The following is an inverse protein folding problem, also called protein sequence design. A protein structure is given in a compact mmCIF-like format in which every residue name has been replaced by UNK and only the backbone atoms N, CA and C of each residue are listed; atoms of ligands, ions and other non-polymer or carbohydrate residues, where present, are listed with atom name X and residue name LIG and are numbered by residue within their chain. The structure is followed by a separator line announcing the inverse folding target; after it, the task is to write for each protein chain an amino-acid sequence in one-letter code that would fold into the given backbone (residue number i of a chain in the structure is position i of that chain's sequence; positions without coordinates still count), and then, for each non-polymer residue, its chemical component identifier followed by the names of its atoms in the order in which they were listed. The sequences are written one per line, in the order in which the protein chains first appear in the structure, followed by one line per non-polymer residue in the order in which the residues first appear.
data_IF_574471921961
#
_entry.id   IF_574471921961
#
_cell.length_a   1.000
_cell.length_b   1.000
_cell.length_c   1.000
_cell.angle_alpha   90.00
_cell.angle_beta   90.00
_cell.angle_gamma   90.00
#
_symmetry.space_group_name_H-M   'P 1'
#
loop_
_entity.id
_entity.type
_entity.pdbx_description
1 polymer ?
#
# COMPACT_ATOMS: atom_id res chain seq x y z
N UNK A 1 -5.73 -20.24 2.20
CA UNK A 1 -5.04 -19.14 0.85
C UNK A 1 -3.84 -20.16 0.27
N UNK A 2 -4.06 -20.85 -0.99
CA UNK A 2 -3.06 -21.16 -1.50
C UNK A 2 -1.53 -20.16 -1.70
N UNK A 3 0.18 -20.97 -1.73
CA UNK A 3 1.03 -20.55 -1.78
C UNK A 3 0.92 -19.98 -3.22
N UNK A 4 0.15 -20.02 -4.27
CA UNK A 4 -0.05 -19.98 -5.60
C UNK A 4 -0.94 -19.02 -5.40
N UNK A 5 -2.06 -18.75 -4.88
CA UNK A 5 -2.48 -17.21 -4.84
C UNK A 5 -1.67 -15.95 -3.98
N UNK A 6 -1.08 -16.23 -3.13
CA UNK A 6 -0.17 -15.59 -3.05
C UNK A 6 1.43 -15.10 -3.88
N UNK A 7 1.64 -15.93 -4.45
CA UNK A 7 3.06 -15.53 -5.72
C UNK A 7 1.96 -15.43 -6.77
N UNK A 8 0.53 -15.69 -7.21
CA UNK A 8 0.08 -14.85 -8.07
C UNK A 8 -0.16 -13.29 -8.00
N UNK A 9 -0.62 -13.15 -6.74
CA UNK A 9 -0.63 -11.99 -6.27
C UNK A 9 0.86 -10.56 -6.02
N UNK A 10 1.93 -11.56 -5.71
CA UNK A 10 2.68 -10.70 -5.74
C UNK A 10 3.39 -10.16 -7.03
N UNK A 11 2.92 -11.62 -8.31
CA UNK A 11 3.98 -11.13 -9.38
C UNK A 11 3.01 -9.76 -9.71
N UNK A 12 1.38 -9.95 -9.42
CA UNK A 12 0.84 -8.77 -10.13
C UNK A 12 0.76 -7.71 -9.62
N UNK A 13 1.43 -7.57 -8.25
CA UNK A 13 1.80 -6.24 -8.10
C UNK A 13 3.44 -5.88 -8.07
N UNK A 14 4.38 -6.64 -8.38
CA UNK A 14 5.31 -6.36 -8.41
C UNK A 14 5.26 -5.89 -10.53
N UNK A 15 4.49 -6.43 -11.38
CA UNK A 15 4.00 -5.54 -12.51
C UNK A 15 3.99 -4.33 -12.49
N UNK A 16 2.43 -3.91 -11.53
CA UNK A 16 1.96 -2.73 -11.42
C UNK A 16 3.13 -2.03 -11.17
N UNK A 17 3.68 -2.53 -9.96
CA UNK A 17 5.35 -1.58 -9.34
C UNK A 17 5.82 -1.15 -11.01
N UNK A 18 6.27 -1.73 -11.45
CA UNK A 18 7.14 -1.62 -12.32
C UNK A 18 6.16 -1.17 -13.62
N UNK A 19 4.95 -1.13 -14.17
CA UNK A 19 4.59 -0.12 -15.21
C UNK A 19 4.78 1.13 -14.61
N UNK A 20 4.10 1.08 -13.27
CA UNK A 20 4.50 2.33 -12.82
C UNK A 20 6.11 3.18 -12.93
N UNK A 21 7.06 2.39 -12.81
CA UNK A 21 8.50 3.09 -13.05
C UNK A 21 8.76 2.97 -14.23
N UNK A 22 8.58 2.51 -14.77
CA UNK A 22 8.52 2.52 -16.63
C UNK A 22 7.81 3.69 -17.00
N UNK A 23 6.85 3.69 -16.40
CA UNK A 23 5.76 5.60 -16.64
C UNK A 23 6.49 7.20 -16.05
N UNK A 24 7.22 6.66 -15.30
CA UNK A 24 7.98 7.42 -14.56
C UNK A 24 9.24 7.57 -15.30
N UNK A 25 10.26 6.29 -15.44
CA UNK A 25 11.34 6.93 -16.70
C UNK A 25 11.12 7.17 -17.73
N UNK A 26 9.79 7.05 -18.85
CA UNK A 26 9.67 7.46 -19.76
C UNK A 26 9.21 8.64 -19.54
N UNK A 27 8.47 9.49 -18.73
CA UNK A 27 8.57 11.00 -18.71
C UNK A 27 9.44 11.77 -18.39
N UNK A 28 10.16 10.78 -17.49
CA UNK A 28 11.55 11.55 -17.04
C UNK A 28 12.70 12.01 -18.15
N UNK A 29 12.32 11.64 -19.76
CA UNK A 29 13.01 11.77 -21.23
C UNK A 29 12.58 12.58 -21.77
N UNK A 30 11.18 13.32 -21.07
CA UNK A 30 10.57 13.66 -21.91
C UNK A 30 11.18 15.34 -21.67
N UNK A 31 11.08 16.28 -23.10
CA UNK A 31 11.88 17.35 -22.39
C UNK A 31 10.80 18.57 -22.82
N UNK A 32 11.42 20.02 -22.64
CA UNK A 32 10.66 21.25 -23.19
C UNK A 32 9.38 21.98 -21.74
N UNK A 33 8.85 22.77 -21.93
CA UNK A 33 8.06 22.97 -20.74
C UNK A 33 6.32 22.27 -20.49
N UNK A 34 6.78 21.03 -21.32
CA UNK A 34 5.74 19.92 -20.67
C UNK A 34 5.78 18.78 -19.36
N UNK A 35 7.30 19.30 -19.15
CA UNK A 35 7.68 17.87 -18.41
C UNK A 35 7.66 18.61 -17.09
N UNK A 36 7.49 20.10 -16.55
CA UNK A 36 6.99 20.48 -15.36
C UNK A 36 5.65 20.08 -14.77
N UNK A 37 4.78 19.93 -16.38
CA UNK A 37 3.44 19.73 -15.91
C UNK A 37 3.38 17.86 -15.59
N UNK A 38 4.53 17.29 -16.55
CA UNK A 38 4.06 15.47 -16.42
C UNK A 38 4.71 15.27 -14.55
N UNK A 39 5.65 16.20 -14.50
CA UNK A 39 5.73 15.44 -13.04
C UNK A 39 4.90 16.12 -12.12
N UNK A 40 4.13 17.08 -12.05
CA UNK A 40 3.10 17.90 -11.26
C UNK A 40 2.41 16.59 -11.48
N UNK A 41 1.44 16.11 -12.66
CA UNK A 41 0.51 15.16 -12.71
C UNK A 41 1.19 14.29 -12.07
N UNK A 42 2.65 13.12 -12.26
CA UNK A 42 2.95 12.06 -11.69
C UNK A 42 3.15 12.40 -10.45
N UNK A 43 3.47 13.53 -9.52
CA UNK A 43 3.04 13.60 -8.11
C UNK A 43 1.80 13.34 -7.31
N UNK A 44 1.15 13.80 -8.05
CA UNK A 44 -0.21 13.60 -7.94
C UNK A 44 -0.76 12.18 -7.76
N UNK A 45 -0.60 11.62 -9.15
CA UNK A 45 -0.78 10.56 -9.09
C UNK A 45 -0.40 9.24 -8.43
N UNK A 46 0.43 9.65 -8.01
CA UNK A 46 1.82 8.54 -7.51
C UNK A 46 1.02 7.69 -5.97
N UNK A 47 0.43 9.21 -5.00
CA UNK A 47 -0.04 8.83 -4.14
C UNK A 47 -1.80 7.90 -4.36
N UNK A 48 -2.60 8.13 -5.29
CA UNK A 48 -3.60 7.80 -5.65
C UNK A 48 -3.77 6.59 -6.05
N UNK A 49 -2.78 6.37 -7.03
CA UNK A 49 -2.39 4.99 -7.52
C UNK A 49 -2.15 3.76 -6.47
N UNK A 50 -1.26 4.40 -5.09
CA UNK A 50 -0.69 3.14 -4.24
C UNK A 50 -1.75 3.10 -3.40
N UNK A 51 -2.10 4.13 -2.96
CA UNK A 51 -2.99 4.16 -2.09
C UNK A 51 -4.51 3.34 -2.65
N UNK A 52 -4.89 3.58 -3.46
CA UNK A 52 -5.83 2.35 -4.05
C UNK A 52 -5.18 0.87 -4.17
N UNK A 53 -3.74 0.62 -4.75
CA UNK A 53 -3.20 -0.49 -4.70
C UNK A 53 -3.46 -1.35 -3.19
N UNK A 54 -2.77 -0.38 -2.06
CA UNK A 54 -3.47 -1.03 -0.69
C UNK A 54 -4.78 -1.53 -0.22
N UNK A 55 -5.50 -0.49 -0.75
CA UNK A 55 -7.03 -1.32 -0.43
C UNK A 55 -7.61 -2.40 -0.85
N UNK A 56 -6.87 -2.46 -2.33
CA UNK A 56 -7.40 -3.62 -3.09
C UNK A 56 -6.46 -4.56 -2.67
N UNK A 57 -5.35 -4.59 -1.95
CA UNK A 57 -4.54 -5.67 -1.46
C UNK A 57 -5.08 -6.01 -0.41
N UNK A 58 -5.78 -5.58 0.13
CA UNK A 58 -5.99 -5.29 1.80
C UNK A 58 -7.26 -6.19 1.70
N UNK A 59 -8.56 -5.96 0.78
CA UNK A 59 -9.87 -6.79 0.45
C UNK A 59 -9.59 -7.84 -0.14
N UNK A 60 -8.16 -8.36 -0.73
CA UNK A 60 -8.37 -9.73 -1.30
C UNK A 60 -7.57 -10.52 -0.15
N UNK A 61 -7.08 -9.99 0.60
CA UNK A 61 -6.98 -10.63 2.04
C UNK A 61 -7.96 -10.79 3.23
N UNK A 62 -9.16 -10.48 2.87
CA UNK A 62 -10.04 -9.72 3.88
C UNK A 62 -10.19 -11.04 5.09
N UNK A 63 -10.42 -12.31 4.79
CA UNK A 63 -10.38 -13.04 5.56
C UNK A 63 -9.17 -13.25 6.68
N UNK A 64 -8.13 -12.99 6.64
CA UNK A 64 -7.06 -12.72 7.41
C UNK A 64 -7.33 -11.49 8.46
N UNK A 65 -7.62 -11.81 9.68
CA UNK A 65 -7.62 -10.44 10.55
C UNK A 65 -6.27 -10.92 11.63
N UNK A 66 -5.43 -11.21 11.51
CA UNK A 66 -4.29 -10.68 12.32
C UNK A 66 -4.46 -9.25 13.11
N UNK A 67 -3.90 -9.97 13.92
CA UNK A 67 -4.22 -7.80 14.52
C UNK A 67 -2.51 -7.26 15.09
N UNK A 68 -2.25 -7.79 14.11
CA UNK A 68 -0.06 -7.61 14.91
C UNK A 68 0.49 -7.14 13.56
N UNK A 69 1.66 -6.70 13.29
CA UNK A 69 2.25 -6.90 12.42
C UNK A 69 1.95 -5.94 10.90
N UNK A 70 2.51 -6.05 9.45
CA UNK A 70 1.97 -5.63 8.69
C UNK A 70 0.45 -5.52 7.62
N UNK A 71 0.13 -6.51 8.17
CA UNK A 71 -1.44 -7.27 7.91
C UNK A 71 -2.40 -5.98 8.77
N UNK A 72 -2.20 -5.69 10.33
CA UNK A 72 -2.88 -4.96 11.03
C UNK A 72 -2.62 -3.46 10.32
N UNK A 73 -1.34 -3.06 10.21
CA UNK A 73 -1.16 -1.99 9.63
C UNK A 73 -1.74 -1.77 7.93
N UNK A 74 -1.56 -2.95 7.20
CA UNK A 74 -2.26 -2.38 5.98
C UNK A 74 -4.22 -2.60 6.15
N UNK A 75 -4.46 -3.20 6.83
CA UNK A 75 -6.06 -2.83 7.20
C UNK A 75 -6.43 -1.37 8.05
N UNK A 76 -5.31 -0.69 8.89
CA UNK A 76 -5.66 0.40 9.08
C UNK A 76 -5.73 1.47 8.40
N UNK A 77 -4.80 1.45 7.37
CA UNK A 77 -4.53 2.41 6.58
C UNK A 77 -5.26 2.11 5.68
N UNK A 78 -5.88 0.84 5.24
CA UNK A 78 -7.00 0.68 3.75
C UNK A 78 -8.37 1.24 4.45
N UNK A 79 -8.90 1.30 5.66
CA UNK A 79 -9.76 1.22 6.27
C UNK A 79 -9.94 2.87 6.67
N UNK A 80 -8.82 3.71 6.84
CA UNK A 80 -8.63 4.97 6.55
C UNK A 80 -8.93 5.52 4.95
N UNK A 81 -8.61 4.98 4.42
CA UNK A 81 -8.59 5.35 3.01
C UNK A 81 -9.88 5.20 2.47
N UNK A 82 -10.46 4.35 3.04
CA UNK A 82 -11.92 3.90 2.81
C UNK A 82 -13.27 5.19 3.41
N UNK A 83 -12.96 5.28 4.51
CA UNK A 83 -13.72 6.08 5.40
C UNK A 83 -13.83 6.92 5.84
N UNK A 84 -12.80 7.08 6.33
CA UNK A 84 -12.33 8.79 6.60
C UNK A 84 -10.99 9.63 6.06
N UNK A 85 -11.71 9.76 4.84
CA UNK A 85 -10.91 11.01 3.51
C UNK A 85 -9.58 10.46 3.74
N UNK A 86 -9.08 9.29 3.97
CA UNK A 86 -7.22 8.95 3.50
C UNK A 86 -6.75 9.74 4.52
N UNK A 87 -7.45 10.13 5.77
CA UNK A 87 -6.67 10.55 7.34
C UNK A 87 -6.66 9.53 8.03
N UNK A 88 -5.76 9.15 8.57
CA UNK A 88 -5.23 7.96 9.45
C UNK A 88 -6.15 8.00 10.69
N UNK A 89 -7.06 6.85 11.10
CA UNK A 89 -8.23 7.50 11.93
C UNK A 89 -8.09 5.98 13.09
N UNK A 90 -7.91 5.81 14.25
CA UNK A 90 -7.84 4.93 15.03
C UNK A 90 -9.14 4.09 14.69
N UNK A 91 -9.34 3.01 14.77
CA UNK A 91 -10.12 1.87 14.64
C UNK A 91 -10.11 0.75 16.11
N UNK A 92 -11.16 0.73 16.62
CA UNK A 92 -11.15 -0.24 17.93
C UNK A 92 -10.59 -1.47 17.51
N UNK A 93 -11.53 -2.27 16.16
CA UNK A 93 -11.63 -3.26 15.80
C UNK A 93 -10.01 -3.87 14.99
N UNK A 94 -9.10 -2.62 14.91
CA UNK A 94 -7.59 -2.61 13.88
C UNK A 94 -6.62 -2.04 14.80
N UNK A 95 -6.41 -2.97 14.87
CA UNK A 95 -4.66 -2.23 16.90
C UNK A 95 -3.95 -1.63 15.51
N UNK A 96 -3.58 -0.28 15.92
CA UNK A 96 -2.40 0.32 15.17
C UNK A 96 -1.48 1.19 16.14
N UNK A 97 -0.52 0.96 16.04
CA UNK A 97 0.72 1.71 16.69
C UNK A 97 2.07 2.48 15.98
N UNK A 98 1.95 3.44 15.71
CA UNK A 98 2.89 3.97 14.83
C UNK A 98 4.07 3.65 14.94
N UNK A 99 4.62 3.27 16.30
CA UNK A 99 5.89 3.25 16.46
C UNK A 99 6.50 1.67 16.18
N UNK A 100 5.70 0.46 16.03
CA UNK A 100 5.36 -0.69 15.79
C UNK A 100 5.09 -0.92 14.23
N UNK A 101 4.96 0.22 13.48
CA UNK A 101 4.64 0.15 12.57
C UNK A 101 5.53 0.25 11.13
N UNK A 102 5.67 -0.92 9.95
CA UNK A 102 6.55 -0.07 9.11
C UNK A 102 6.64 1.33 8.66
N UNK A 103 5.54 1.85 7.98
CA UNK A 103 5.77 3.12 7.30
C UNK A 103 5.75 4.42 8.52
N UNK A 104 5.36 4.04 9.37
CA UNK A 104 5.30 4.98 10.99
C UNK A 104 4.46 6.43 10.60
N UNK A 105 3.33 6.05 9.68
CA UNK A 105 2.60 7.21 9.84
C UNK A 105 1.92 7.04 10.85
N UNK A 106 1.18 8.56 11.58
CA UNK A 106 1.16 8.83 12.91
C UNK A 106 -0.69 9.08 12.51
N UNK A 107 -1.30 9.22 13.43
CA UNK A 107 -3.14 9.22 13.71
C UNK A 107 -3.25 10.74 13.12
N UNK A 108 -4.13 10.77 12.68
CA UNK A 108 -4.75 12.17 11.99
C UNK A 108 -3.47 12.54 11.08
N UNK A 109 -2.76 12.01 10.36
CA UNK A 109 -1.66 12.41 8.84
C UNK A 109 -2.46 11.64 8.31
N UNK A 110 -2.45 12.29 7.03
CA UNK A 110 -2.84 11.72 5.51
C UNK A 110 -1.91 10.87 4.60
N UNK A 111 -2.57 10.21 4.29
CA UNK A 111 -2.22 8.77 4.01
C UNK A 111 -1.69 8.99 2.59
N UNK A 112 -0.07 9.34 1.96
CA UNK A 112 -0.31 9.56 0.66
C UNK A 112 1.11 8.59 0.76
N UNK A 113 0.92 7.12 -0.15
CA UNK A 113 1.99 6.08 -0.26
C UNK A 113 2.56 6.28 -1.71
N UNK A 114 3.60 6.20 -1.34
CA UNK A 114 4.98 6.60 -2.87
C UNK A 114 5.20 4.42 -2.76
N UNK A 115 5.83 4.42 -4.15
CA UNK A 115 6.04 3.41 -4.41
C UNK A 115 6.75 2.73 -3.92
N UNK A 116 8.11 3.26 -3.01
CA UNK A 116 8.88 2.20 -2.38
C UNK A 116 7.84 1.84 -0.98
N UNK A 117 7.60 2.87 -0.13
CA UNK A 117 6.24 2.94 0.75
C UNK A 117 5.61 1.33 0.60
N UNK A 118 4.89 1.49 -0.46
CA UNK A 118 4.33 0.29 -1.03
C UNK A 118 4.62 -1.13 -1.01
N UNK A 119 5.71 -0.95 -2.01
CA UNK A 119 6.66 -1.83 -2.09
C UNK A 119 7.14 -2.93 -0.95
N UNK A 120 7.28 -2.09 0.19
CA UNK A 120 8.12 -2.30 1.09
C UNK A 120 6.84 -3.37 2.45
N UNK A 121 5.36 -2.21 2.26
CA UNK A 121 4.66 -2.36 2.95
C UNK A 121 3.69 -4.12 2.09
N UNK A 122 4.24 -3.99 1.14
CA UNK A 122 3.20 -5.46 0.56
C UNK A 122 4.01 -6.73 0.47
N UNK A 123 5.64 -6.39 0.64
CA UNK A 123 6.41 -7.78 0.81
C UNK A 123 5.80 -7.79 2.22
N UNK A 124 6.11 -7.15 2.91
CA UNK A 124 5.75 -7.60 4.46
C UNK A 124 5.01 -8.43 5.10
N UNK A 125 3.10 -7.44 4.69
CA UNK A 125 2.40 -8.29 4.43
C UNK A 125 2.12 -9.65 3.88
N UNK A 126 2.44 -9.79 2.60
CA UNK A 126 2.32 -11.11 2.00
C UNK A 126 3.33 -11.90 2.60
N UNK A 127 4.31 -12.14 3.26
CA UNK A 127 5.24 -12.61 3.81
C UNK A 127 4.32 -13.19 5.49
N UNK A 128 3.49 -12.01 6.06
CA UNK A 128 2.67 -12.09 7.20
C UNK A 128 1.50 -13.78 6.36
N UNK A 129 1.32 -13.27 5.29
CA UNK A 129 -0.03 -14.11 4.94
C UNK A 129 0.72 -15.43 4.99
N UNK A 130 2.41 -15.32 4.11
CA UNK A 130 2.35 -17.28 4.17
C UNK A 130 2.85 -17.91 5.05
N UNK A 131 2.97 -16.79 6.57
CA UNK A 131 2.56 -17.79 7.77
C UNK A 131 1.56 -18.34 8.40
N UNK A 132 1.45 -19.21 9.13
CA UNK A 132 -0.08 -19.60 10.05
C UNK A 132 -0.49 -18.30 10.51
N UNK A 133 -1.75 -17.86 10.67
CA UNK A 133 -2.30 -17.04 11.77
C UNK A 133 -1.90 -17.25 13.12
N UNK A 134 -1.29 -16.11 13.62
CA UNK A 134 -1.20 -16.27 15.13
C UNK A 134 -2.66 -17.11 15.91
N UNK A 135 -2.83 -17.77 16.48
CA UNK A 135 -3.91 -18.21 17.56
C UNK A 135 -4.23 -19.76 16.63
N UNK A 136 -4.25 -20.08 15.09
CA UNK A 136 -4.42 -21.21 14.41
C UNK A 136 -4.06 -22.52 14.96
#
# INVERSE_FOLDING_TARGET
MTAAAVQACRDEIAAQIQAYRDLVGAASKASGMSLTRIDAALAAFEPAFFNNLLVALAARFAGRLDDRGPLAEARALAASLMHNGGVLALDPAIPYDADDSLLRIDVGERIALNADDFEALCAAFLAQIEKPSAGA
#
